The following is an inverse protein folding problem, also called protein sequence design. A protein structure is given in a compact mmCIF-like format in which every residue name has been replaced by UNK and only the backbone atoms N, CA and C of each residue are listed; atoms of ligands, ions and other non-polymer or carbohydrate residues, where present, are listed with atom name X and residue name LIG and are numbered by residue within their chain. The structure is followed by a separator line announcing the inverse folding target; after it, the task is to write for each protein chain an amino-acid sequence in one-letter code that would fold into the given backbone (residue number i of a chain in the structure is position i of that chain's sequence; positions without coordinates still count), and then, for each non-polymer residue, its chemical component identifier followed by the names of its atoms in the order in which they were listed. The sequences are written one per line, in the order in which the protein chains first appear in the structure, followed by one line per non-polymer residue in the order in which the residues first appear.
data_IF_353532118402
#
_entry.id   IF_353532118402
#
_cell.length_a   1.000
_cell.length_b   1.000
_cell.length_c   1.000
_cell.angle_alpha   90.00
_cell.angle_beta   90.00
_cell.angle_gamma   90.00
#
_symmetry.space_group_name_H-M   'P 1'
#
loop_
_entity.id
_entity.type
_entity.pdbx_description
1 polymer ?
#
# COMPACT_ATOMS: atom_id res chain seq x y z
N UNK A 1 -5.66 48.79 49.43
CA UNK A 1 -4.68 47.71 48.74
C UNK A 1 -5.44 46.20 48.90
N UNK A 2 -6.12 45.81 49.88
CA UNK A 2 -6.12 44.09 49.73
C UNK A 2 -7.54 44.36 49.19
N UNK A 3 -8.68 45.68 49.11
CA UNK A 3 -9.66 44.97 48.16
C UNK A 3 -9.51 45.40 46.46
N UNK A 4 -8.45 46.41 46.26
CA UNK A 4 -7.62 46.45 44.99
C UNK A 4 -7.26 45.13 44.18
N UNK A 5 -6.79 44.40 44.87
CA UNK A 5 -6.00 42.54 45.30
C UNK A 5 -6.98 42.25 44.91
N UNK A 6 -8.02 41.99 45.42
CA UNK A 6 -9.60 40.99 45.55
C UNK A 6 -10.26 41.61 44.01
N UNK A 7 -10.72 42.56 43.81
CA UNK A 7 -11.13 42.87 42.26
C UNK A 7 -10.01 42.66 41.31
N UNK A 8 -8.53 42.43 41.27
CA UNK A 8 -7.77 42.03 40.12
C UNK A 8 -8.03 40.42 39.94
N UNK A 9 -8.23 40.02 41.24
CA UNK A 9 -7.90 38.67 41.06
C UNK A 9 -8.91 37.75 40.81
N UNK A 10 -10.20 38.67 41.25
CA UNK A 10 -11.73 38.41 40.85
C UNK A 10 -11.65 38.47 38.70
N UNK A 11 -11.17 39.45 38.59
CA UNK A 11 -10.99 39.60 37.02
C UNK A 11 -10.66 38.96 36.48
N UNK A 12 -9.09 38.66 37.25
CA UNK A 12 -8.19 37.79 36.12
C UNK A 12 -8.79 36.32 36.05
N UNK A 13 -9.59 35.48 37.39
CA UNK A 13 -10.47 34.16 37.56
C UNK A 13 -11.73 34.24 36.39
N UNK A 14 -12.37 35.11 36.21
CA UNK A 14 -13.24 35.40 34.93
C UNK A 14 -12.38 35.29 34.12
N UNK A 15 -11.21 35.72 33.59
CA UNK A 15 -10.52 36.28 32.33
C UNK A 15 -10.12 34.50 32.55
N UNK A 16 -9.43 33.62 32.96
CA UNK A 16 -9.17 32.87 33.05
C UNK A 16 -10.15 31.84 32.72
N UNK A 17 -11.40 31.87 33.12
CA UNK A 17 -12.69 30.76 33.31
C UNK A 17 -12.81 31.04 31.63
N UNK A 18 -13.26 32.37 31.14
CA UNK A 18 -13.44 32.99 29.50
C UNK A 18 -12.33 32.10 28.98
N UNK A 19 -11.17 32.29 28.67
CA UNK A 19 -10.59 32.24 28.10
C UNK A 19 -10.34 30.29 28.03
N UNK A 20 -10.68 29.45 29.18
CA UNK A 20 -10.61 27.73 28.93
C UNK A 20 -11.87 27.43 28.24
N UNK A 21 -13.26 28.07 28.39
CA UNK A 21 -14.74 27.74 27.77
C UNK A 21 -13.93 27.99 26.42
N UNK A 22 -13.69 29.48 25.71
CA UNK A 22 -13.00 29.36 24.49
C UNK A 22 -12.07 28.19 23.83
N UNK A 23 -11.69 27.81 24.96
CA UNK A 23 -10.39 27.24 24.34
C UNK A 23 -11.49 25.26 24.54
N UNK A 24 -11.65 25.07 24.89
CA UNK A 24 -12.90 23.97 25.06
C UNK A 24 -13.94 23.96 23.60
N UNK A 25 -14.26 24.84 23.55
CA UNK A 25 -15.33 25.41 22.55
C UNK A 25 -14.40 25.20 21.32
N UNK A 26 -13.30 25.80 20.60
CA UNK A 26 -12.57 25.78 20.00
C UNK A 26 -12.11 23.46 19.55
N UNK A 27 -11.65 23.42 20.77
CA UNK A 27 -11.43 21.95 21.10
C UNK A 27 -12.25 20.84 19.86
N UNK A 28 -13.22 21.28 20.53
CA UNK A 28 -14.90 20.66 20.45
C UNK A 28 -15.45 20.61 18.65
N UNK A 29 -15.13 21.74 18.52
CA UNK A 29 -15.68 22.41 17.56
C UNK A 29 -14.58 21.93 16.36
N UNK A 30 -12.96 21.72 16.38
CA UNK A 30 -12.52 21.12 15.80
C UNK A 30 -12.46 19.70 15.68
N UNK A 31 -12.86 18.84 16.56
CA UNK A 31 -12.79 17.39 17.04
C UNK A 31 -14.30 16.88 15.87
N UNK A 32 -15.37 18.01 15.87
CA UNK A 32 -16.54 17.53 15.06
C UNK A 32 -16.45 17.96 13.77
N UNK A 33 -15.33 19.08 13.36
CA UNK A 33 -14.89 19.46 11.88
C UNK A 33 -14.32 17.68 11.39
N UNK A 34 -12.99 17.22 12.16
CA UNK A 34 -12.31 16.01 11.96
C UNK A 34 -13.30 15.11 12.02
N UNK A 35 -14.21 14.66 12.66
CA UNK A 35 -15.94 13.97 12.31
C UNK A 35 -16.29 14.30 10.72
N UNK A 36 -16.61 14.80 11.20
CA UNK A 36 -17.80 15.38 9.56
C UNK A 36 -16.89 15.05 8.45
N UNK A 37 -15.49 15.42 8.62
CA UNK A 37 -14.23 15.01 7.29
C UNK A 37 -14.63 13.51 6.96
N UNK A 38 -13.92 12.97 7.84
CA UNK A 38 -13.97 11.56 8.25
C UNK A 38 -15.37 10.98 7.74
N UNK A 39 -16.43 11.47 7.83
CA UNK A 39 -17.87 10.82 7.26
C UNK A 39 -18.20 11.26 5.86
N UNK A 40 -17.72 12.44 6.10
CA UNK A 40 -17.83 13.13 4.21
C UNK A 40 -17.15 12.21 3.52
N UNK A 41 -15.75 11.19 3.79
CA UNK A 41 -14.65 11.43 3.14
C UNK A 41 -15.35 9.32 3.21
N UNK A 42 -16.15 8.54 3.75
CA UNK A 42 -16.31 7.83 4.00
C UNK A 42 -17.52 7.62 2.88
N UNK A 43 -18.96 8.49 2.77
CA UNK A 43 -19.92 8.38 1.90
C UNK A 43 -19.01 8.93 0.24
N UNK A 44 -18.22 9.47 0.25
CA UNK A 44 -17.70 9.60 -0.89
C UNK A 44 -16.73 8.08 -1.42
N UNK A 45 -15.80 7.67 -0.77
CA UNK A 45 -15.46 6.14 -1.15
C UNK A 45 -17.05 5.39 -1.75
N UNK A 46 -18.03 5.10 -0.48
CA UNK A 46 -19.10 4.42 -0.57
C UNK A 46 -19.61 4.55 -2.03
N UNK A 47 -19.56 5.89 -2.85
CA UNK A 47 -20.28 6.51 -3.78
C UNK A 47 -18.94 5.77 -5.15
N UNK A 48 -18.11 5.96 -4.90
CA UNK A 48 -16.89 5.44 -5.56
C UNK A 48 -16.84 3.92 -5.69
N UNK A 49 -16.88 3.01 -4.74
CA UNK A 49 -16.67 1.89 -5.02
C UNK A 49 -18.23 1.60 -5.41
N UNK A 50 -19.35 1.67 -5.25
CA UNK A 50 -20.40 1.85 -6.03
C UNK A 50 -20.53 1.96 -7.83
N UNK A 51 -20.10 2.90 -8.01
CA UNK A 51 -20.08 3.51 -9.07
C UNK A 51 -18.93 2.40 -9.95
N UNK A 52 -17.89 1.97 -9.81
CA UNK A 52 -16.87 0.93 -9.95
C UNK A 52 -17.54 -0.38 -10.38
N UNK A 53 -18.20 -0.71 -8.83
CA UNK A 53 -18.59 -2.30 -9.15
C UNK A 53 -19.86 -1.78 -9.84
N UNK A 54 -20.77 -1.02 -9.76
CA UNK A 54 -22.03 -1.01 -10.83
C UNK A 54 -21.95 -0.95 -11.99
N UNK A 55 -20.27 -0.18 -12.79
CA UNK A 55 -19.92 -0.03 -14.14
C UNK A 55 -19.70 -1.53 -14.51
N UNK A 56 -18.73 -2.46 -13.68
CA UNK A 56 -17.85 -3.55 -13.80
C UNK A 56 -19.02 -4.99 -14.07
N UNK A 57 -20.07 -5.05 -12.75
CA UNK A 57 -21.26 -5.79 -12.74
C UNK A 57 -22.25 -5.40 -14.15
N UNK A 58 -22.90 -4.85 -14.21
CA UNK A 58 -23.25 -4.40 -15.66
C UNK A 58 -23.35 -4.49 -17.18
N UNK A 59 -21.42 -4.21 -16.96
CA UNK A 59 -20.59 -4.45 -18.26
C UNK A 59 -20.84 -6.41 -18.37
N UNK A 60 -20.53 -7.10 -17.09
CA UNK A 60 -20.30 -8.08 -16.76
C UNK A 60 -21.98 -8.89 -17.06
N UNK A 61 -22.84 -8.33 -16.65
CA UNK A 61 -24.26 -9.11 -17.22
C UNK A 61 -24.48 -8.83 -19.24
N UNK A 62 -24.14 -7.68 -19.32
CA UNK A 62 -24.35 -7.32 -20.69
C UNK A 62 -23.31 -8.91 -21.57
N UNK A 63 -21.90 -9.06 -21.38
CA UNK A 63 -21.42 -9.57 -21.54
C UNK A 63 -22.30 -11.42 -22.01
N UNK A 64 -22.66 -11.63 -20.37
CA UNK A 64 -23.12 -12.91 -20.30
C UNK A 64 -24.48 -13.06 -21.14
N UNK A 65 -24.92 -11.74 -21.08
CA UNK A 65 -26.34 -12.20 -22.05
C UNK A 65 -25.97 -12.17 -23.46
N UNK A 66 -24.82 -11.89 -23.97
CA UNK A 66 -24.42 -12.27 -25.33
C UNK A 66 -23.79 -13.45 -25.58
N UNK A 67 -23.16 -14.00 -24.71
CA UNK A 67 -22.75 -15.27 -24.57
C UNK A 67 -23.89 -16.41 -24.56
N UNK A 68 -25.02 -16.20 -23.79
CA UNK A 68 -26.47 -17.07 -23.95
C UNK A 68 -26.84 -16.79 -25.06
N UNK A 69 -27.52 -15.35 -26.14
CA UNK A 69 -27.74 -15.62 -27.13
C UNK A 69 -26.54 -16.02 -28.62
N UNK A 70 -25.36 -16.23 -28.53
CA UNK A 70 -24.07 -16.43 -29.50
C UNK A 70 -24.28 -18.18 -29.07
N UNK A 71 -24.67 -19.01 -27.44
CA UNK A 71 -24.73 -20.11 -27.55
C UNK A 71 -26.53 -20.85 -28.23
N UNK A 72 -27.31 -19.90 -27.82
CA UNK A 72 -28.72 -20.35 -28.56
C UNK A 72 -28.66 -20.27 -30.21
N UNK A 73 -27.79 -19.52 -30.67
CA UNK A 73 -27.53 -18.95 -32.25
C UNK A 73 -26.52 -20.56 -32.46
N UNK A 74 -25.82 -20.99 -31.85
CA UNK A 74 -24.86 -22.37 -31.98
C UNK A 74 -23.57 -22.00 -32.34
N UNK A 75 -23.62 -20.48 -32.51
CA UNK A 75 -21.66 -20.18 -32.43
C UNK A 75 -21.17 -19.96 -31.36
N UNK A 76 -20.85 -21.40 -31.04
CA UNK A 76 -19.94 -21.73 -29.41
C UNK A 76 -18.34 -20.97 -29.30
N UNK A 77 -17.82 -20.90 -30.85
CA UNK A 77 -16.42 -19.89 -30.87
C UNK A 77 -16.66 -18.50 -30.39
N UNK A 78 -17.53 -17.70 -31.05
CA UNK A 78 -17.98 -16.00 -30.65
C UNK A 78 -18.33 -16.31 -28.89
N UNK A 79 -18.88 -17.14 -28.52
CA UNK A 79 -19.49 -17.07 -26.99
C UNK A 79 -18.30 -17.48 -26.22
N UNK A 80 -17.58 -18.47 -26.57
CA UNK A 80 -16.01 -18.67 -25.72
C UNK A 80 -14.83 -17.80 -25.69
N UNK A 81 -15.40 -16.64 -26.82
CA UNK A 81 -14.27 -15.22 -26.88
C UNK A 81 -15.21 -14.11 -25.96
N UNK A 82 -16.01 -14.36 -26.08
CA UNK A 82 -17.29 -13.50 -25.11
C UNK A 82 -17.11 -13.98 -23.48
N UNK A 83 -16.80 -15.17 -23.43
CA UNK A 83 -16.38 -15.58 -22.08
C UNK A 83 -15.02 -15.13 -21.60
N UNK A 84 -14.43 -15.34 -22.34
CA UNK A 84 -12.88 -14.72 -22.06
C UNK A 84 -12.55 -13.05 -22.16
N UNK A 85 -13.74 -11.80 -22.30
CA UNK A 85 -14.09 -10.96 -22.43
C UNK A 85 -14.77 -10.30 -20.66
N UNK A 86 -15.44 -11.16 -20.53
CA UNK A 86 -16.37 -11.02 -18.97
C UNK A 86 -15.42 -11.31 -18.69
N UNK A 87 -14.72 -12.55 -18.12
CA UNK A 87 -13.67 -12.35 -17.40
C UNK A 87 -12.51 -11.60 -17.00
N UNK A 88 -12.23 -11.02 -17.90
CA UNK A 88 -11.26 -10.03 -18.32
C UNK A 88 -11.69 -8.59 -17.22
N UNK A 89 -13.16 -8.31 -17.68
CA UNK A 89 -13.87 -7.40 -17.01
C UNK A 89 -14.39 -7.44 -15.44
N UNK A 90 -14.39 -9.15 -15.27
CA UNK A 90 -14.70 -9.68 -13.51
C UNK A 90 -13.34 -8.96 -13.07
N UNK A 91 -12.02 -9.32 -13.77
CA UNK A 91 -10.44 -9.13 -13.03
C UNK A 91 -10.25 -7.91 -12.86
N UNK A 92 -10.37 -7.44 -13.80
CA UNK A 92 -10.64 -5.86 -13.79
C UNK A 92 -11.21 -4.87 -12.67
N UNK A 93 -12.62 -4.62 -12.91
CA UNK A 93 -13.21 -4.46 -11.48
C UNK A 93 -12.99 -5.36 -10.48
N UNK A 94 -12.51 -6.41 -10.43
CA UNK A 94 -12.44 -6.75 -9.07
C UNK A 94 -10.69 -6.17 -8.53
N UNK A 95 -10.05 -6.00 -9.26
CA UNK A 95 -8.93 -5.15 -9.27
C UNK A 95 -8.97 -3.36 -9.03
N UNK A 96 -9.81 -2.79 -9.45
CA UNK A 96 -9.94 -1.72 -8.74
C UNK A 96 -10.85 -1.46 -7.78
N UNK A 97 -11.79 -2.29 -7.56
CA UNK A 97 -12.31 -2.39 -5.95
C UNK A 97 -11.74 -2.37 -5.10
N UNK A 98 -10.88 -3.27 -4.92
CA UNK A 98 -9.72 -3.95 -4.23
C UNK A 98 -8.54 -2.69 -3.96
N UNK A 99 -7.83 -1.73 -4.59
CA UNK A 99 -7.34 -0.34 -5.04
C UNK A 99 -8.12 0.80 -4.30
N UNK A 100 -9.87 0.69 -4.61
CA UNK A 100 -10.09 1.96 -3.92
C UNK A 100 -10.42 1.49 -2.14
N UNK A 101 -10.94 0.41 -2.38
CA UNK A 101 -10.31 -0.28 -0.42
C UNK A 101 -9.10 -0.32 -0.15
N UNK A 102 -8.13 -0.72 -1.05
CA UNK A 102 -6.69 -0.11 -0.27
C UNK A 102 -6.47 1.63 -0.09
N UNK A 103 -7.03 2.50 -0.82
CA UNK A 103 -6.91 3.40 -0.37
C UNK A 103 -8.05 4.08 0.45
N UNK A 104 -8.82 3.69 1.27
CA UNK A 104 -9.66 3.48 1.97
C UNK A 104 -8.58 2.98 3.47
N UNK A 105 -7.57 1.87 3.20
CA UNK A 105 -6.46 1.25 3.97
C UNK A 105 -5.48 1.66 4.53
N UNK A 106 -5.07 2.64 3.60
CA UNK A 106 -3.85 3.85 3.82
C UNK A 106 -4.62 4.35 5.14
N UNK A 107 -3.25 3.88 5.92
CA UNK A 107 -4.39 4.63 7.41
C UNK A 107 -4.48 6.04 7.32
N UNK A 108 -5.24 6.70 7.66
CA UNK A 108 -5.13 8.40 7.76
C UNK A 108 -3.73 8.44 8.57
N UNK A 109 -2.99 9.44 8.46
CA UNK A 109 -1.56 10.01 8.86
C UNK A 109 -1.96 10.25 10.23
N UNK A 110 -1.35 8.64 10.64
CA UNK A 110 -2.33 8.32 12.15
C UNK A 110 -2.22 9.69 12.62
N UNK A 111 -3.93 9.78 13.27
CA UNK A 111 -4.37 10.92 14.13
C UNK A 111 -4.08 9.94 15.05
N UNK A 112 -3.28 10.29 16.14
CA UNK A 112 -2.84 9.92 17.03
C UNK A 112 -1.68 8.17 17.18
N UNK A 113 -0.75 8.45 16.34
CA UNK A 113 0.00 7.46 16.60
C UNK A 113 1.75 8.49 16.18
N UNK A 114 1.67 9.48 16.84
CA UNK A 114 3.03 9.49 17.73
C UNK A 114 3.47 8.09 18.46
N UNK A 115 3.91 7.51 17.53
CA UNK A 115 4.75 6.12 17.90
C UNK A 115 6.24 7.01 17.66
N UNK A 116 6.63 7.79 18.46
CA UNK A 116 8.28 8.56 18.70
C UNK A 116 8.80 7.21 18.60
N UNK A 117 7.95 6.18 19.50
CA UNK A 117 8.72 4.85 20.04
C UNK A 117 9.62 4.54 19.08
N UNK A 118 10.95 3.84 19.12
CA UNK A 118 11.60 3.01 18.44
C UNK A 118 11.22 1.47 18.60
N UNK A 119 10.82 1.08 17.10
CA UNK A 119 9.97 -0.44 17.03
C UNK A 119 11.47 -1.19 17.54
N UNK A 120 11.23 -2.22 17.58
CA UNK A 120 12.67 -2.89 17.76
C UNK A 120 12.99 -3.85 16.75
N UNK A 121 14.36 -4.15 16.54
CA UNK A 121 14.40 -4.46 14.64
C UNK A 121 13.83 -6.34 14.98
N UNK A 122 13.69 -6.81 15.86
CA UNK A 122 13.27 -8.14 15.51
C UNK A 122 11.91 -8.34 15.99
N UNK A 123 10.54 -6.91 15.90
CA UNK A 123 9.79 -7.10 15.38
C UNK A 123 9.17 -6.68 14.07
N UNK A 124 9.85 -6.04 13.10
CA UNK A 124 10.38 -6.14 12.04
C UNK A 124 11.15 -7.02 11.17
N UNK A 125 11.27 -7.88 11.46
CA UNK A 125 12.29 -9.25 11.34
C UNK A 125 10.57 -10.08 11.61
N UNK A 126 10.45 -9.92 12.78
CA UNK A 126 9.38 -10.99 12.82
C UNK A 126 8.20 -10.75 12.43
N UNK A 127 7.67 -9.89 12.09
CA UNK A 127 6.77 -9.53 10.94
C UNK A 127 6.97 -10.07 9.64
N UNK A 128 8.09 -9.68 8.74
CA UNK A 128 8.18 -10.14 7.62
C UNK A 128 8.21 -11.47 7.56
N UNK A 129 8.99 -12.27 8.59
CA UNK A 129 9.15 -13.52 8.51
C UNK A 129 7.47 -13.97 8.85
N UNK A 130 6.29 -13.32 9.32
CA UNK A 130 5.09 -13.64 9.39
C UNK A 130 4.42 -14.02 7.91
N UNK A 131 4.89 -12.45 7.36
CA UNK A 131 4.67 -12.67 5.59
C UNK A 131 5.15 -13.53 4.55
N UNK A 132 6.39 -14.51 4.87
CA UNK A 132 6.51 -15.14 4.25
C UNK A 132 6.38 -16.70 4.06
N UNK A 133 5.77 -16.70 5.63
CA UNK A 133 6.12 -18.10 5.93
C UNK A 133 4.74 -18.48 5.11
N UNK A 134 3.64 -18.28 5.20
CA UNK A 134 2.72 -19.18 3.87
C UNK A 134 3.27 -19.13 2.61
N UNK A 135 4.25 -18.68 1.74
CA UNK A 135 4.65 -18.31 0.92
C UNK A 135 5.85 -19.41 -0.01
N UNK A 136 5.81 -20.43 -0.47
CA UNK A 136 6.76 -21.49 -0.98
C UNK A 136 7.73 -20.79 -1.93
N UNK A 137 8.56 -21.33 -1.41
CA UNK A 137 10.36 -20.36 -2.43
C UNK A 137 10.51 -18.88 -1.87
N UNK A 138 9.77 -18.62 -0.86
CA UNK A 138 10.42 -17.63 -0.29
C UNK A 138 11.19 -17.45 0.70
N UNK A 139 12.64 -16.73 0.50
CA UNK A 139 13.91 -16.92 1.41
C UNK A 139 14.04 -15.54 2.08
N UNK A 140 14.49 -15.42 3.70
CA UNK A 140 14.56 -14.01 3.61
C UNK A 140 16.39 -13.89 4.32
N UNK A 141 16.89 -13.14 4.04
CA UNK A 141 18.41 -12.80 4.27
C UNK A 141 18.70 -11.51 5.30
N UNK A 142 19.35 -11.47 6.12
CA UNK A 142 19.07 -10.51 7.34
C UNK A 142 20.58 -10.60 7.64
N UNK A 143 20.77 -9.47 7.38
CA UNK A 143 22.82 -8.88 7.10
C UNK A 143 22.91 -7.62 8.30
N UNK A 144 24.16 -7.20 8.38
CA UNK A 144 24.54 -6.05 9.70
C UNK A 144 24.44 -6.23 11.40
N UNK A 145 24.42 -5.18 12.12
CA UNK A 145 24.31 -5.13 13.13
C UNK A 145 22.46 -4.24 13.65
N UNK A 146 21.09 -4.81 13.87
CA UNK A 146 20.23 -4.59 13.94
C UNK A 146 19.96 -3.42 15.05
N UNK A 147 19.61 -2.57 14.78
CA UNK A 147 19.03 -1.28 15.61
C UNK A 147 17.78 -0.48 15.25
N UNK A 148 17.13 -0.13 16.68
CA UNK A 148 15.79 -0.12 16.56
C UNK A 148 15.67 0.97 15.64
N UNK A 149 14.69 1.09 14.83
CA UNK A 149 14.13 2.02 13.63
C UNK A 149 12.72 2.83 14.45
N UNK A 150 12.24 4.00 13.45
CA UNK A 150 10.71 4.81 13.59
C UNK A 150 9.62 3.76 13.21
N UNK A 151 8.36 3.56 14.11
CA UNK A 151 7.00 3.04 13.50
C UNK A 151 7.10 3.57 11.89
N UNK A 152 7.65 4.42 11.60
CA UNK A 152 6.97 4.84 10.07
C UNK A 152 8.00 4.09 9.19
N UNK A 153 9.03 3.77 9.36
CA UNK A 153 9.95 3.13 8.56
C UNK A 153 9.70 1.14 9.02
N UNK A 154 9.25 1.01 9.92
CA UNK A 154 9.12 -0.05 10.14
C UNK A 154 7.79 -0.72 9.28
N UNK A 155 6.59 0.73 9.16
CA UNK A 155 5.51 0.03 8.32
C UNK A 155 5.90 0.00 6.52
N UNK A 156 6.90 1.05 6.52
CA UNK A 156 7.23 1.04 5.43
C UNK A 156 8.03 0.24 4.72
N UNK A 157 8.63 -0.30 5.75
CA UNK A 157 9.53 -1.78 5.19
C UNK A 157 8.51 -3.03 5.14
N UNK A 158 7.92 -2.76 5.92
CA UNK A 158 6.53 -4.33 5.35
C UNK A 158 5.70 -3.82 4.78
N UNK A 159 5.74 -2.97 4.34
CA UNK A 159 4.40 -2.20 2.86
C UNK A 159 5.62 -2.92 1.58
N UNK A 160 7.13 -2.70 1.85
CA UNK A 160 7.70 -2.45 0.67
C UNK A 160 7.65 -4.28 -0.02
N UNK A 161 7.97 -4.92 1.36
CA UNK A 161 7.72 -6.21 1.02
C UNK A 161 6.25 -6.79 0.78
N UNK A 162 5.74 -6.32 0.83
CA UNK A 162 3.83 -7.55 0.59
C UNK A 162 4.04 -7.03 -0.51
N UNK A 163 4.54 -5.48 -1.54
CA UNK A 163 4.25 -5.19 -2.64
C UNK A 163 5.01 -6.21 -3.77
N UNK A 164 6.47 -6.34 -3.17
CA UNK A 164 7.28 -7.06 -3.61
C UNK A 164 6.56 -8.29 -3.98
N UNK A 165 6.58 -9.19 -2.64
CA UNK A 165 5.42 -10.68 -2.87
C UNK A 165 4.62 -10.73 -4.01
N UNK A 166 3.55 -9.57 -3.75
CA UNK A 166 2.48 -9.13 -4.84
C UNK A 166 2.87 -9.38 -5.87
N UNK A 167 3.79 -8.45 -6.37
CA UNK A 167 4.60 -8.30 -7.71
C UNK A 167 4.80 -10.09 -8.71
N UNK A 168 5.87 -10.44 -7.53
CA UNK A 168 6.54 -11.14 -7.81
C UNK A 168 5.25 -12.55 -8.13
N UNK A 169 4.07 -12.64 -7.27
CA UNK A 169 3.17 -13.50 -7.64
C UNK A 169 2.60 -13.53 -8.98
N UNK A 170 1.94 -12.34 -9.45
CA UNK A 170 1.61 -11.41 -10.18
C UNK A 170 2.48 -11.90 -11.65
N UNK A 171 3.54 -11.57 -11.66
CA UNK A 171 3.99 -11.37 -13.14
C UNK A 171 5.25 -12.44 -12.81
N UNK A 172 5.68 -13.53 -11.86
CA UNK A 172 6.23 -14.27 -12.04
C UNK A 172 6.46 -15.39 -11.05
N UNK A 173 4.70 -16.17 -11.84
CA UNK A 173 4.35 -17.05 -10.57
C UNK A 173 5.17 -18.47 -10.47
N UNK A 174 5.30 -18.92 -9.34
CA UNK A 174 6.03 -20.22 -8.99
C UNK A 174 7.81 -19.68 -9.08
N UNK A 175 8.09 -18.79 -9.04
CA UNK A 175 9.70 -18.30 -9.36
C UNK A 175 9.96 -18.19 -7.77
N UNK A 176 11.40 -18.41 -7.63
CA UNK A 176 11.58 -18.18 -5.63
C UNK A 176 12.26 -16.63 -5.53
N UNK A 177 11.76 -16.31 -4.49
CA UNK A 177 11.55 -14.84 -3.97
C UNK A 177 12.86 -14.50 -2.58
N UNK A 178 13.49 -13.85 -3.01
CA UNK A 178 14.56 -13.60 -1.74
C UNK A 178 14.51 -12.11 -1.23
N UNK A 179 14.16 -11.93 -0.19
CA UNK A 179 14.05 -10.69 0.60
C UNK A 179 15.23 -10.71 1.33
N UNK A 180 16.04 -9.58 1.09
CA UNK A 180 17.20 -8.78 1.75
C UNK A 180 16.81 -7.67 2.30
N UNK A 181 17.34 -8.38 4.02
CA UNK A 181 17.51 -6.95 4.82
C UNK A 181 18.62 -6.65 5.60
N UNK A 182 19.13 -5.50 5.30
CA UNK A 182 20.84 -5.36 5.77
C UNK A 182 20.44 -4.30 6.28
N UNK A 183 20.82 -4.08 7.70
CA UNK A 183 21.06 -3.23 8.91
C UNK A 183 22.41 -2.51 8.19
N UNK A 184 22.71 -1.08 7.76
CA UNK A 184 24.10 -0.36 8.26
C UNK A 184 24.16 1.05 9.53
N UNK A 185 24.81 0.83 9.54
CA UNK A 185 24.97 2.38 11.02
C UNK A 185 23.88 3.23 11.01
N UNK A 186 23.66 3.75 9.80
CA UNK A 186 22.77 4.99 9.78
C UNK A 186 21.53 4.79 8.99
N UNK A 187 21.23 3.57 8.18
CA UNK A 187 20.46 3.46 7.26
C UNK A 187 19.90 2.20 7.30
N UNK A 188 18.42 1.50 6.75
CA UNK A 188 18.40 0.48 6.78
C UNK A 188 17.91 0.18 5.03
N UNK A 189 18.22 -0.80 4.64
CA UNK A 189 17.94 -1.67 3.46
C UNK A 189 17.12 -2.86 3.15
N UNK A 190 16.46 -2.75 2.30
CA UNK A 190 15.49 -3.86 1.68
C UNK A 190 15.28 -4.26 0.39
N UNK A 191 15.43 -5.53 0.32
CA UNK A 191 15.66 -5.86 -1.26
C UNK A 191 14.66 -6.73 -1.59
N UNK A 192 14.10 -6.95 -2.48
CA UNK A 192 12.75 -8.06 -2.95
C UNK A 192 13.38 -8.03 -4.36
N UNK A 193 13.74 -9.78 -4.56
CA UNK A 193 14.36 -9.62 -5.92
C UNK A 193 13.71 -11.30 -6.27
N UNK A 194 13.28 -11.56 -7.70
CA UNK A 194 12.53 -12.82 -8.22
C UNK A 194 13.38 -12.49 -9.71
N UNK A 195 13.77 -14.19 -10.05
CA UNK A 195 13.84 -14.12 -11.65
C UNK A 195 12.91 -13.42 -12.67
N UNK A 196 12.56 -13.40 -13.42
CA UNK A 196 11.97 -13.11 -14.39
C UNK A 196 11.55 -14.01 -15.54
N UNK A 197 10.35 -14.28 -16.13
CA UNK A 197 11.03 -15.47 -17.06
C UNK A 197 11.10 -15.11 -18.46
N UNK A 198 11.77 -15.68 -19.21
CA UNK A 198 12.65 -15.51 -20.50
C UNK A 198 11.49 -15.12 -21.71
N UNK A 199 10.61 -14.30 -21.50
CA UNK A 199 9.60 -13.99 -22.52
C UNK A 199 10.19 -13.40 -23.55
N UNK A 200 9.92 -13.29 -24.72
CA UNK A 200 10.18 -12.47 -26.14
C UNK A 200 9.82 -11.04 -25.67
N UNK A 201 10.64 -9.97 -26.23
CA UNK A 201 10.33 -8.73 -26.04
C UNK A 201 9.36 -7.79 -26.73
N UNK A 202 8.57 -9.04 -27.60
CA UNK A 202 7.15 -8.47 -28.24
C UNK A 202 5.69 -8.40 -27.15
N UNK A 203 5.86 -9.34 -26.44
CA UNK A 203 4.99 -9.20 -25.41
C UNK A 203 4.84 -8.11 -24.30
N UNK A 204 5.79 -7.70 -24.15
CA UNK A 204 5.76 -5.73 -23.50
C UNK A 204 5.23 -5.52 -23.44
N UNK A 205 4.33 -5.12 -24.58
CA UNK A 205 3.33 -4.51 -24.96
C UNK A 205 2.01 -3.86 -23.95
N UNK A 206 1.83 -4.99 -23.50
CA UNK A 206 0.61 -5.45 -22.61
C UNK A 206 0.54 -4.94 -21.06
N UNK A 207 2.39 -5.08 -20.73
CA UNK A 207 2.46 -4.88 -19.04
C UNK A 207 2.49 -3.39 -18.88
N UNK A 208 2.47 -2.35 -19.73
CA UNK A 208 2.23 -0.96 -19.11
C UNK A 208 0.72 -0.39 -18.81
N UNK A 209 -0.23 -1.59 -18.66
CA UNK A 209 -1.86 -0.75 -18.52
C UNK A 209 -2.42 -0.69 -17.07
N UNK A 210 -1.60 -1.64 -15.66
CA UNK A 210 -2.11 -1.54 -14.41
C UNK A 210 -0.70 -1.97 -13.42
N UNK A 211 0.39 -1.73 -13.71
CA UNK A 211 1.29 -2.11 -12.91
C UNK A 211 1.85 -1.07 -12.11
N UNK A 212 1.96 0.16 -12.01
CA UNK A 212 2.38 1.39 -11.54
C UNK A 212 2.12 1.90 -10.44
N UNK A 213 1.03 1.49 -9.71
CA UNK A 213 0.13 2.13 -8.61
C UNK A 213 1.20 1.58 -7.30
N UNK A 214 1.67 0.48 -7.31
CA UNK A 214 2.06 -0.13 -6.12
C UNK A 214 3.06 -0.01 -5.24
N UNK A 215 4.15 0.30 -6.60
CA UNK A 215 5.42 1.04 -6.77
C UNK A 215 5.65 2.57 -6.68
N UNK A 216 4.48 3.35 -6.77
CA UNK A 216 4.06 4.27 -6.42
C UNK A 216 4.03 4.85 -5.26
N UNK A 217 3.09 4.06 -4.68
CA UNK A 217 2.90 3.73 -3.45
C UNK A 217 3.72 3.78 -2.08
N UNK A 218 5.12 2.76 -2.99
CA UNK A 218 6.20 2.57 -2.07
C UNK A 218 6.93 4.00 -2.08
N UNK A 219 7.12 4.10 -3.00
CA UNK A 219 8.23 5.62 -3.50
C UNK A 219 7.54 6.63 -2.57
N UNK A 220 6.07 7.09 -2.32
CA UNK A 220 5.28 7.99 -1.59
C UNK A 220 6.02 7.80 -0.30
N UNK A 221 5.85 6.71 0.35
CA UNK A 221 6.05 6.40 1.51
C UNK A 221 7.53 6.59 1.98
N UNK A 222 8.51 6.09 1.20
CA UNK A 222 9.75 6.26 1.44
C UNK A 222 9.81 7.61 1.14
N UNK A 223 9.92 8.53 0.31
CA UNK A 223 10.20 9.83 0.42
C UNK A 223 9.85 10.70 1.52
N UNK A 224 8.67 10.09 2.04
CA UNK A 224 8.34 11.22 3.68
C UNK A 224 9.46 10.84 4.64
N UNK A 225 9.81 9.60 4.44
CA UNK A 225 10.67 9.14 5.50
C UNK A 225 12.39 9.83 4.69
N UNK A 226 12.38 10.51 4.15
CA UNK A 226 14.08 11.21 3.20
C UNK A 226 14.55 9.73 2.90
N UNK A 227 13.80 8.48 1.97
CA UNK A 227 14.10 7.29 1.76
C UNK A 227 14.35 7.03 0.25
N UNK A 228 15.15 6.40 -0.16
CA UNK A 228 14.93 5.95 -1.92
C UNK A 228 14.04 4.70 -1.66
N UNK A 229 13.73 4.41 -3.07
CA UNK A 229 13.48 3.35 -4.05
C UNK A 229 13.66 3.13 -5.42
N UNK A 230 14.31 2.20 -5.52
CA UNK A 230 14.69 1.51 -6.89
C UNK A 230 13.51 0.11 -7.23
N UNK A 231 13.41 0.30 -8.56
CA UNK A 231 12.62 -1.19 -8.87
C UNK A 231 12.70 -1.03 -10.45
N UNK A 232 13.67 -2.34 -11.01
CA UNK A 232 14.03 -3.03 -12.02
C UNK A 232 14.09 -3.94 -12.74
N UNK A 233 15.02 -3.99 -13.78
CA UNK A 233 15.30 -5.58 -14.17
C UNK A 233 16.91 -5.39 -14.43
N UNK A 234 17.34 -5.58 -13.72
CA UNK A 234 18.66 -6.06 -13.64
C UNK A 234 19.15 -7.57 -14.07
N UNK A 235 20.21 -7.55 -14.91
CA UNK A 235 21.15 -8.85 -15.13
C UNK A 235 21.69 -9.69 -14.14
N UNK A 236 21.30 -11.22 -14.13
CA UNK A 236 21.43 -12.45 -13.63
C UNK A 236 22.96 -12.28 -13.08
N UNK A 237 23.34 -12.01 -11.20
CA UNK A 237 24.85 -12.00 -11.25
C UNK A 237 25.86 -13.40 -11.55
N UNK A 238 24.88 -14.53 -12.31
CA UNK A 238 26.37 -15.60 -12.37
C UNK A 238 26.93 -15.35 -13.50
N UNK A 239 28.45 -15.37 -13.10
CA UNK A 239 28.92 -15.63 -14.30
C UNK A 239 29.32 -17.34 -15.06
N UNK A 240 28.26 -17.20 -16.06
CA UNK A 240 27.68 -18.50 -16.69
C UNK A 240 26.42 -18.23 -17.42
N UNK A 241 26.54 -18.86 -18.90
CA UNK A 241 25.42 -18.41 -19.91
C UNK A 241 23.73 -18.48 -19.69
N UNK A 242 23.64 -18.69 -18.68
CA UNK A 242 22.47 -18.95 -17.84
C UNK A 242 21.88 -18.23 -16.87
N UNK A 243 22.16 -16.88 -17.06
CA UNK A 243 22.06 -15.76 -15.72
C UNK A 243 20.80 -15.24 -15.94
N UNK A 244 19.59 -16.22 -15.77
CA UNK A 244 18.54 -15.59 -16.19
C UNK A 244 18.13 -13.68 -15.16
N UNK A 245 17.65 -12.87 -16.03
CA UNK A 245 16.94 -11.27 -15.81
C UNK A 245 16.40 -11.78 -14.25
N UNK A 246 16.49 -10.93 -13.45
CA UNK A 246 15.62 -10.51 -12.06
C UNK A 246 15.37 -9.20 -12.16
N UNK A 247 13.96 -9.70 -11.41
CA UNK A 247 13.30 -8.14 -10.94
C UNK A 247 13.88 -7.76 -9.82
N UNK A 248 13.96 -6.57 -9.23
CA UNK A 248 14.97 -6.48 -8.20
C UNK A 248 14.01 -5.01 -7.72
N UNK A 249 13.05 -4.69 -6.37
CA UNK A 249 12.82 -3.94 -5.82
C UNK A 249 13.62 -3.29 -4.52
N UNK A 250 14.29 -2.24 -4.59
CA UNK A 250 15.42 -2.15 -3.47
C UNK A 250 14.94 -0.32 -2.86
N UNK A 251 14.98 -0.88 -1.46
CA UNK A 251 14.04 0.43 -0.83
C UNK A 251 15.42 0.43 0.16
N UNK A 252 15.40 2.01 0.54
CA UNK A 252 16.81 2.06 2.07
C UNK A 252 16.23 3.66 2.40
N UNK A 253 15.92 4.04 3.68
CA UNK A 253 15.89 4.67 4.57
C UNK A 253 16.44 4.86 5.80
N UNK A 254 16.96 6.53 6.06
CA UNK A 254 17.83 6.74 7.63
C UNK A 254 16.99 5.45 8.28
N UNK A 255 17.86 5.36 9.14
CA UNK A 255 17.23 4.27 10.37
C UNK A 255 16.64 5.64 11.50
#
# INVERSE_FOLDING_TARGET
AVIVGLVLAVVAGFGRRAQRVLLAERERASAEALRAQAAAHRIAIARDLHDVLAHSLGGLVVQLDAVEALLDAGDTERAAARVAAARGLAVKGLGEAREAVRALREPEPATGSDTADPVAPSAVEARIRTLIAPEQGVGLDVAGVAHPVSGALAEALIRAVQEGLSNARKHAPGAAVLVGLVWHPDRVECTIENPVPATPAQDRGLAATGGGFGLRGVRERFAVLGGTVQAGVEPGASKGQDAADRFVLRVEAPA
#
